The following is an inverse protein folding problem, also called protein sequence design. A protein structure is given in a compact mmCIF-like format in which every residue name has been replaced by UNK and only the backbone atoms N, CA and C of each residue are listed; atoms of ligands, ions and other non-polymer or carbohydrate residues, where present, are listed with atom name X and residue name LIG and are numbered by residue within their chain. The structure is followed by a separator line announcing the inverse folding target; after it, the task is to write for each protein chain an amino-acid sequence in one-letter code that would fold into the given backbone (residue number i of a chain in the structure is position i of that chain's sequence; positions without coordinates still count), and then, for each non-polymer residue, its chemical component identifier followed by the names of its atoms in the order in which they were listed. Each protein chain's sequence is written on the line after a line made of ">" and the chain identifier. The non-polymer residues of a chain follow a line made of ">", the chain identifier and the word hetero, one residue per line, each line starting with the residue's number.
data_IF_388503717980
#
_entry.id   IF_388503717980
#
_cell.length_a   1.000
_cell.length_b   1.000
_cell.length_c   1.000
_cell.angle_alpha   90.00
_cell.angle_beta   90.00
_cell.angle_gamma   90.00
#
_symmetry.space_group_name_H-M   'P 1'
#
loop_
_entity.id
_entity.type
_entity.pdbx_description
1 polymer ?
#
# COMPACT_ATOMS: atom_id res chain seq x y z
N UNK A 1 1.36 9.76 2.63
CA UNK A 1 1.95 8.81 2.90
C UNK A 1 1.80 7.40 2.47
N UNK A 2 2.49 6.43 1.52
CA UNK A 2 2.48 5.45 0.87
C UNK A 2 2.42 4.25 1.52
N UNK A 3 1.64 3.04 1.30
CA UNK A 3 1.62 1.54 2.19
C UNK A 3 0.90 0.80 0.60
N UNK A 4 1.06 -0.60 1.00
CA UNK A 4 0.95 -1.21 0.32
C UNK A 4 -0.38 -1.95 0.58
N UNK A 5 -1.40 -2.35 -0.50
CA UNK A 5 -2.90 -3.00 -0.44
C UNK A 5 -2.62 -4.36 1.15
N UNK A 6 -1.49 -5.19 0.96
CA UNK A 6 -1.58 -6.46 1.49
C UNK A 6 -1.50 -6.05 2.95
N UNK A 7 -0.99 -4.29 3.38
CA UNK A 7 -0.76 -3.81 4.62
C UNK A 7 -1.67 -3.22 4.96
N UNK A 8 -2.95 -4.48 5.56
CA UNK A 8 -3.88 -3.79 6.39
C UNK A 8 -3.70 -2.91 7.79
N UNK A 9 -2.68 -3.77 8.37
CA UNK A 9 -2.34 -3.00 9.55
C UNK A 9 -2.39 -1.59 9.79
N UNK A 10 -1.43 -1.09 8.50
CA UNK A 10 -1.13 0.52 8.10
C UNK A 10 -2.47 0.77 8.08
N UNK A 11 -2.90 0.41 6.74
CA UNK A 11 -4.49 1.07 6.43
C UNK A 11 -5.13 1.42 7.59
N UNK A 12 -5.36 0.05 8.41
CA UNK A 12 -6.02 0.76 9.90
C UNK A 12 -5.87 1.85 10.58
N UNK A 13 -4.11 1.75 10.64
CA UNK A 13 -3.16 2.68 11.65
C UNK A 13 -3.65 4.32 11.68
N UNK A 14 -3.44 4.32 9.86
CA UNK A 14 -3.59 5.69 9.01
C UNK A 14 -5.27 6.14 9.60
N UNK A 15 -5.85 4.80 8.89
CA UNK A 15 -7.56 5.81 9.27
C UNK A 15 -8.10 5.80 10.25
N UNK A 16 -6.90 5.57 11.59
CA UNK A 16 -7.62 5.67 12.80
C UNK A 16 -6.95 6.90 13.51
N UNK A 17 -5.86 7.86 12.84
CA UNK A 17 -5.18 8.73 12.85
C UNK A 17 -5.84 10.03 12.04
N UNK A 18 -6.46 10.07 11.49
CA UNK A 18 -7.48 10.67 10.42
C UNK A 18 -6.45 11.37 9.62
N UNK A 19 -5.46 10.02 8.86
CA UNK A 19 -5.64 10.40 7.67
C UNK A 19 -6.52 10.03 6.55
N UNK A 20 -6.94 10.58 5.43
CA UNK A 20 -7.75 10.34 4.46
C UNK A 20 -7.11 9.32 3.21
N UNK A 21 -7.82 8.02 2.82
CA UNK A 21 -7.08 7.48 1.54
C UNK A 21 -7.89 8.23 0.40
N UNK A 22 -6.47 9.08 -0.15
CA UNK A 22 -6.65 10.15 -1.14
C UNK A 22 -6.13 9.47 -2.63
N UNK A 23 -5.56 8.73 -3.04
CA UNK A 23 -5.41 7.76 -4.07
C UNK A 23 -4.84 5.97 -4.19
N UNK A 24 -5.17 5.43 -4.62
CA UNK A 24 -4.71 4.35 -5.06
C UNK A 24 -4.24 3.84 -6.69
N UNK A 25 -2.85 3.26 -6.56
CA UNK A 25 -2.03 3.04 -7.37
C UNK A 25 -2.64 1.69 -7.95
N UNK A 26 -3.31 1.51 -8.85
CA UNK A 26 -3.27 -0.02 -9.49
C UNK A 26 -2.26 -0.69 -9.80
N UNK A 27 -1.82 -2.04 -9.57
CA UNK A 27 -0.68 -2.96 -10.06
C UNK A 27 0.75 -2.05 -10.59
N UNK A 28 1.03 -1.17 -9.69
CA UNK A 28 1.95 0.12 -9.37
C UNK A 28 3.12 -1.06 -8.45
N UNK A 29 3.26 -1.95 -7.53
CA UNK A 29 3.98 -2.25 -7.54
C UNK A 29 4.48 -3.57 -8.37
N UNK A 30 3.76 -3.95 -9.77
CA UNK A 30 4.07 -4.74 -10.31
C UNK A 30 5.52 -4.53 -11.22
N UNK A 31 5.22 -2.52 -11.54
CA UNK A 31 6.15 -1.77 -11.95
C UNK A 31 7.56 -2.12 -10.97
N UNK A 32 7.40 -1.25 -9.88
CA UNK A 32 8.62 -1.54 -8.84
C UNK A 32 8.86 -2.94 -8.40
N UNK A 33 8.65 -4.20 -8.84
CA UNK A 33 9.39 -5.61 -9.14
C UNK A 33 9.80 -5.42 -10.15
N UNK A 34 10.09 -4.69 -11.62
CA UNK A 34 10.85 -4.75 -12.72
C UNK A 34 11.92 -4.39 -11.89
N UNK A 35 12.17 -3.15 -10.72
CA UNK A 35 13.27 -2.46 -10.59
C UNK A 35 13.77 -3.20 -9.02
N UNK A 36 12.58 -3.69 -8.62
CA UNK A 36 13.14 -4.52 -6.98
C UNK A 36 12.43 -5.95 -7.19
N UNK A 37 12.95 -6.80 -7.59
CA UNK A 37 12.71 -7.97 -7.78
C UNK A 37 12.46 -8.79 -6.63
N UNK A 38 13.04 -7.98 -5.34
CA UNK A 38 12.90 -9.01 -4.44
C UNK A 38 11.70 -8.44 -3.46
N UNK A 39 11.30 -7.84 -4.15
CA UNK A 39 9.70 -7.45 -3.83
C UNK A 39 8.48 -8.59 -3.86
N UNK A 40 8.28 -9.56 -2.36
CA UNK A 40 7.44 -10.81 -2.72
C UNK A 40 6.34 -10.64 -3.32
N UNK A 41 5.77 -11.61 -4.06
CA UNK A 41 4.31 -11.45 -4.56
C UNK A 41 3.34 -11.45 -3.81
N UNK A 42 3.30 -11.90 -2.64
CA UNK A 42 2.00 -11.99 -1.39
C UNK A 42 3.17 -10.95 -0.10
N UNK A 43 2.13 -10.42 0.78
CA UNK A 43 2.74 -9.54 1.97
C UNK A 43 2.18 -10.79 3.07
N UNK A 44 1.33 -9.48 4.00
CA UNK A 44 0.78 -9.47 4.86
C UNK A 44 -0.73 -10.75 4.66
N UNK A 45 -0.93 -11.51 5.64
CA UNK A 45 -1.92 -12.39 5.55
C UNK A 45 -2.13 -13.24 4.18
N UNK A 46 -1.17 -13.32 3.31
CA UNK A 46 -1.18 -13.96 2.43
C UNK A 46 -1.48 -13.26 1.21
N UNK A 47 -1.73 -11.94 1.37
CA UNK A 47 -2.66 -11.25 0.41
C UNK A 47 -1.55 -10.45 -0.94
N UNK A 48 -2.15 -10.90 -1.96
CA UNK A 48 -1.05 -10.14 -3.68
C UNK A 48 -0.93 -8.91 -2.96
N UNK A 49 0.36 -8.68 -3.39
CA UNK A 49 0.95 -7.26 -3.30
C UNK A 49 0.83 -6.48 -4.98
N UNK A 50 0.28 -6.01 -5.13
CA UNK A 50 -0.59 -5.48 -6.52
C UNK A 50 -0.33 -4.06 -6.35
N UNK A 51 -1.38 -3.46 -5.26
CA UNK A 51 -1.10 -1.79 -5.62
C UNK A 51 -0.74 -1.19 -4.50
N UNK A 52 -0.56 0.25 -4.49
CA UNK A 52 0.16 0.97 -3.45
C UNK A 52 -1.36 1.64 -3.18
N UNK A 53 -1.54 2.15 -1.73
CA UNK A 53 -2.57 2.92 -1.34
C UNK A 53 -1.78 4.02 -0.57
N UNK A 54 -2.05 5.34 -1.00
CA UNK A 54 -1.53 6.87 -0.83
C UNK A 54 -2.96 7.66 0.27
N UNK A 55 -2.65 7.71 1.32
CA UNK A 55 -3.12 8.93 2.36
C UNK A 55 -2.61 9.84 2.65
N UNK A 56 -3.19 11.19 3.01
CA UNK A 56 -2.83 12.59 3.17
C UNK A 56 -3.33 12.29 4.75
N UNK A 57 -2.74 13.31 5.15
CA UNK A 57 -3.40 14.31 6.70
C UNK A 57 -3.78 15.82 6.02
N UNK A 58 -4.57 16.01 6.22
CA UNK A 58 -5.46 17.08 5.77
C UNK A 58 -5.09 18.03 7.25
N UNK A 59 -3.98 19.03 7.33
CA UNK A 59 -3.33 19.89 8.06
C UNK A 59 -4.87 20.65 8.21
#
# INVERSE_FOLDING_TARGET
>A
MITTNDNTRAIRYYQKRGFNLCNIYLNSVNEARKIKPQIPLHGYDNIPILHEIEFEMLL
#
